data_IF_201780377777
#
_entry.id   IF_201780377777
#
_cell.length_a   1.000
_cell.length_b   1.000
_cell.length_c   1.000
_cell.angle_alpha   90.00
_cell.angle_beta   90.00
_cell.angle_gamma   90.00
#
_symmetry.space_group_name_H-M   'P 1'
#
loop_
_entity.id
_entity.type
_entity.pdbx_description
1 polymer ?
#
# COMPACT_ATOMS: atom_id res chain seq x y z
N UNK A 1 4.14 35.94 -46.47
CA UNK A 1 4.67 36.05 -47.79
C UNK A 1 3.47 36.19 -48.91
N UNK A 2 2.82 34.97 -48.76
CA UNK A 2 1.40 34.50 -49.57
C UNK A 2 0.65 35.47 -50.22
N UNK A 3 0.65 36.80 -49.49
CA UNK A 3 -0.24 37.93 -49.54
C UNK A 3 0.33 38.78 -50.62
N UNK A 4 2.29 38.27 -50.54
CA UNK A 4 2.33 39.81 -51.60
C UNK A 4 2.86 39.06 -52.82
N UNK A 5 2.88 37.73 -52.73
CA UNK A 5 3.19 36.91 -54.46
C UNK A 5 3.00 37.58 -55.61
N UNK A 6 3.89 37.33 -56.54
CA UNK A 6 3.58 38.10 -58.42
C UNK A 6 2.85 37.13 -58.67
N UNK A 7 1.94 37.26 -59.56
CA UNK A 7 0.82 36.84 -60.12
C UNK A 7 1.41 34.64 -60.76
N UNK A 8 2.78 35.55 -61.00
CA UNK A 8 3.00 33.37 -61.45
C UNK A 8 3.70 33.18 -59.91
N UNK A 9 3.25 32.75 -59.23
CA UNK A 9 3.79 31.68 -57.79
C UNK A 9 4.54 30.66 -58.25
N UNK A 10 4.41 30.04 -58.92
CA UNK A 10 5.53 28.95 -59.98
C UNK A 10 6.93 29.59 -60.05
N UNK A 11 7.34 30.52 -60.30
CA UNK A 11 8.39 31.11 -61.19
C UNK A 11 9.03 31.47 -59.47
N UNK A 12 8.59 31.81 -58.40
CA UNK A 12 9.13 32.17 -56.95
C UNK A 12 9.60 30.85 -56.53
N UNK A 13 10.98 30.39 -56.37
CA UNK A 13 11.78 29.42 -56.06
C UNK A 13 11.44 29.44 -54.37
N UNK A 14 12.03 30.96 -53.47
CA UNK A 14 12.35 31.09 -52.59
C UNK A 14 10.78 31.10 -51.71
N UNK A 15 10.38 31.21 -52.61
CA UNK A 15 8.58 30.69 -52.38
C UNK A 15 8.08 29.23 -51.81
N UNK A 16 8.83 28.39 -52.91
CA UNK A 16 8.60 27.17 -53.01
C UNK A 16 9.05 26.36 -52.06
N UNK A 17 10.25 26.63 -51.76
CA UNK A 17 11.66 26.33 -50.98
C UNK A 17 11.11 27.04 -49.41
N UNK A 18 10.40 27.91 -49.36
CA UNK A 18 9.58 28.06 -48.13
C UNK A 18 8.68 27.31 -47.39
N UNK A 19 7.98 27.12 -48.67
CA UNK A 19 6.87 26.00 -48.15
C UNK A 19 7.35 24.40 -48.00
N UNK A 20 8.22 24.31 -48.72
CA UNK A 20 8.82 22.89 -48.79
C UNK A 20 9.23 22.46 -47.59
N UNK A 21 10.03 23.45 -46.62
CA UNK A 21 11.03 23.94 -45.38
C UNK A 21 9.64 23.59 -44.59
N UNK A 22 8.81 24.21 -44.59
CA UNK A 22 7.15 24.14 -43.99
C UNK A 22 6.94 23.44 -44.00
N UNK A 23 6.38 22.41 -44.95
CA UNK A 23 6.00 21.12 -44.85
C UNK A 23 6.75 19.99 -44.04
N UNK A 24 8.00 20.02 -43.95
CA UNK A 24 9.26 19.05 -43.52
C UNK A 24 9.17 19.39 -41.96
N UNK A 25 9.16 20.64 -41.63
CA UNK A 25 9.10 20.80 -40.78
C UNK A 25 7.73 20.75 -39.50
N UNK A 26 6.76 21.00 -40.27
CA UNK A 26 5.42 20.76 -39.84
C UNK A 26 5.01 18.75 -40.24
N UNK A 27 5.84 18.08 -41.03
CA UNK A 27 5.97 16.36 -40.39
C UNK A 27 6.42 16.23 -39.47
N UNK A 28 7.89 16.56 -39.49
CA UNK A 28 8.64 16.40 -37.70
C UNK A 28 7.77 16.55 -36.75
N UNK A 29 6.94 17.69 -36.57
CA UNK A 29 6.24 18.32 -35.88
C UNK A 29 5.23 17.21 -35.02
N UNK A 30 4.83 16.52 -36.38
CA UNK A 30 3.48 16.22 -36.53
C UNK A 30 3.92 14.27 -36.09
N UNK A 31 4.90 14.31 -36.36
CA UNK A 31 5.55 12.86 -35.41
C UNK A 31 6.27 13.16 -34.11
N UNK A 32 6.88 14.22 -33.59
CA UNK A 32 7.23 14.51 -32.39
C UNK A 32 6.05 14.73 -31.79
N UNK A 33 4.91 15.06 -31.97
CA UNK A 33 3.56 14.88 -31.30
C UNK A 33 3.31 13.31 -31.16
N UNK A 34 2.91 12.71 -32.11
CA UNK A 34 2.39 11.56 -31.88
C UNK A 34 3.03 10.92 -31.12
N UNK A 35 4.78 10.41 -31.24
CA UNK A 35 5.78 10.05 -30.30
C UNK A 35 5.47 10.19 -28.84
N UNK A 36 5.36 11.68 -28.63
CA UNK A 36 5.37 12.25 -27.36
C UNK A 36 4.02 12.19 -26.69
N UNK A 37 2.53 11.81 -27.38
CA UNK A 37 1.43 11.22 -26.94
C UNK A 37 1.83 9.66 -26.65
N UNK A 38 3.01 9.00 -27.28
CA UNK A 38 2.82 7.52 -26.94
C UNK A 38 4.00 7.11 -25.87
N UNK A 39 4.24 8.11 -25.75
CA UNK A 39 5.31 8.09 -24.08
C UNK A 39 4.62 8.23 -23.17
N UNK A 40 3.61 9.66 -23.32
CA UNK A 40 2.77 9.85 -21.98
C UNK A 40 1.91 9.15 -21.53
N UNK A 41 1.06 8.31 -22.09
CA UNK A 41 0.36 7.11 -22.29
C UNK A 41 1.57 6.16 -21.51
N UNK A 42 2.87 5.79 -22.09
CA UNK A 42 3.25 4.56 -21.00
C UNK A 42 3.99 5.25 -19.67
N UNK A 43 4.13 6.52 -19.75
CA UNK A 43 4.45 7.64 -18.58
C UNK A 43 3.12 7.79 -17.60
N UNK A 44 2.18 7.75 -17.79
CA UNK A 44 0.47 7.76 -16.93
C UNK A 44 0.42 6.25 -16.69
N UNK A 45 0.82 5.10 -17.28
CA UNK A 45 0.64 3.86 -16.90
C UNK A 45 1.70 3.50 -16.25
N UNK A 46 2.87 3.76 -16.10
CA UNK A 46 3.90 3.34 -15.27
C UNK A 46 3.65 4.37 -13.55
N UNK A 47 2.84 5.42 -13.56
CA UNK A 47 2.91 6.30 -12.87
C UNK A 47 1.67 5.94 -11.68
N UNK A 48 0.33 5.10 -12.23
CA UNK A 48 -0.66 4.37 -12.15
C UNK A 48 0.08 3.50 -10.95
N UNK A 49 0.98 2.23 -11.56
CA UNK A 49 1.75 1.72 -10.42
C UNK A 49 1.83 1.75 -9.29
N UNK A 50 2.85 3.07 -9.81
CA UNK A 50 3.30 3.38 -8.70
C UNK A 50 2.28 4.58 -7.42
N UNK A 51 1.17 4.68 -7.92
CA UNK A 51 0.30 5.31 -7.32
C UNK A 51 0.14 4.34 -5.75
N UNK A 52 0.04 3.09 -5.90
CA UNK A 52 -0.07 2.09 -4.58
C UNK A 52 1.01 2.19 -3.94
N UNK A 53 2.22 2.02 -4.08
CA UNK A 53 3.54 2.57 -3.49
C UNK A 53 3.29 3.99 -2.44
N UNK A 54 2.64 4.88 -3.52
CA UNK A 54 3.22 6.52 -2.68
C UNK A 54 1.38 6.41 -2.07
N UNK A 55 0.50 5.23 -1.98
CA UNK A 55 -0.69 5.56 -0.91
C UNK A 55 -0.75 4.34 0.19
N UNK A 56 0.48 3.31 -0.03
CA UNK A 56 0.55 2.67 1.14
C UNK A 56 2.03 3.50 1.86
N UNK A 57 3.01 4.19 1.12
CA UNK A 57 4.03 5.43 2.02
C UNK A 57 3.32 6.20 2.92
N UNK A 58 2.07 6.99 1.79
CA UNK A 58 1.15 7.98 3.16
C UNK A 58 0.71 7.46 4.07
N UNK A 59 -0.03 5.91 4.02
CA UNK A 59 -0.59 5.17 4.93
C UNK A 59 0.79 4.98 6.40
N UNK A 60 1.89 4.31 6.03
CA UNK A 60 2.77 4.28 6.78
C UNK A 60 3.24 5.33 7.69
N UNK A 61 3.71 6.50 6.91
CA UNK A 61 3.84 7.77 7.28
C UNK A 61 2.82 7.91 8.72
N UNK A 62 1.31 7.89 8.39
CA UNK A 62 0.37 8.64 9.53
C UNK A 62 0.17 7.61 10.56
N UNK A 63 0.69 6.35 10.01
CA UNK A 63 0.72 5.41 11.60
C UNK A 63 1.79 5.69 12.24
N UNK A 64 3.36 5.99 11.95
CA UNK A 64 4.67 6.17 12.52
C UNK A 64 3.90 7.58 13.61
N UNK A 65 3.47 8.54 13.08
CA UNK A 65 2.78 9.64 13.62
C UNK A 65 1.86 9.32 15.62
N UNK A 66 1.29 8.60 14.69
CA UNK A 66 0.37 7.87 15.87
C UNK A 66 1.11 7.18 16.86
N UNK A 67 2.38 6.86 16.72
CA UNK A 67 3.26 6.40 17.91
C UNK A 67 3.63 7.65 19.17
N UNK A 68 3.49 8.70 18.83
CA UNK A 68 3.42 10.09 19.76
C UNK A 68 2.29 9.70 20.81
N UNK A 69 1.18 8.98 20.97
CA UNK A 69 0.07 8.52 21.21
C UNK A 69 0.29 7.59 22.74
N UNK A 70 1.44 6.81 22.33
CA UNK A 70 2.32 5.80 22.58
C UNK A 70 2.85 6.11 23.97
N UNK A 71 4.07 7.25 23.72
CA UNK A 71 4.84 7.99 24.23
C UNK A 71 4.51 9.02 23.40
N UNK A 72 5.37 10.18 24.16
CA UNK A 72 5.49 11.40 23.93
C UNK A 72 6.73 11.87 22.69
N UNK A 73 7.80 10.80 23.37
CA UNK A 73 9.60 11.08 22.67
C UNK A 73 9.05 10.51 21.50
N UNK A 74 8.26 9.81 21.10
CA UNK A 74 8.19 9.09 19.67
C UNK A 74 7.48 10.66 18.65
N UNK A 75 8.40 11.39 18.39
CA UNK A 75 8.34 12.56 17.35
C UNK A 75 9.15 12.34 16.15
N UNK A 76 7.93 11.78 15.08
CA UNK A 76 9.09 11.75 13.78
C UNK A 76 8.33 13.11 12.51
N UNK A 77 8.97 13.78 11.88
CA UNK A 77 8.85 14.06 11.31
C UNK A 77 8.90 14.35 9.66
N UNK A 78 7.95 14.51 8.35
CA UNK A 78 8.06 14.13 7.46
C UNK A 78 8.99 13.91 6.65
N UNK A 79 10.36 14.98 6.73
CA UNK A 79 11.81 15.06 6.34
C UNK A 79 12.61 13.77 6.62
N UNK A 80 12.21 13.13 8.12
CA UNK A 80 12.63 12.05 8.30
C UNK A 80 12.25 10.99 7.67
N UNK A 81 11.09 11.00 7.69
CA UNK A 81 10.21 9.52 6.94
C UNK A 81 10.65 9.61 5.42
N UNK A 82 10.76 11.09 4.53
CA UNK A 82 11.21 11.22 2.91
C UNK A 82 12.62 10.13 2.86
N UNK A 83 13.55 10.85 4.01
CA UNK A 83 14.80 9.74 4.12
C UNK A 83 14.59 8.30 4.39
N UNK A 84 14.04 7.80 4.83
CA UNK A 84 13.67 6.34 5.02
C UNK A 84 12.68 5.79 3.98
N UNK A 85 12.04 6.61 3.07
CA UNK A 85 11.36 6.21 1.96
C UNK A 85 12.68 6.38 0.92
N UNK A 86 13.68 7.38 0.47
CA UNK A 86 14.62 7.64 -0.59
C UNK A 86 15.58 6.33 -0.48
N UNK A 87 15.94 6.17 1.22
CA UNK A 87 16.55 4.62 1.62
C UNK A 87 16.28 3.76 0.82
N UNK A 88 14.60 3.35 1.23
CA UNK A 88 14.06 2.08 0.41
C UNK A 88 14.29 2.21 -0.98
N UNK A 89 13.96 3.15 -1.81
CA UNK A 89 14.24 3.50 -3.00
C UNK A 89 15.32 2.74 -3.83
N UNK A 90 16.68 3.26 -2.91
CA UNK A 90 17.69 3.16 -3.37
C UNK A 90 18.29 1.73 -3.09
N UNK A 91 17.60 1.14 -2.07
CA UNK A 91 17.93 -0.26 -1.71
C UNK A 91 17.15 -1.44 -2.84
N UNK A 92 16.34 -1.06 -3.69
CA UNK A 92 15.17 -1.75 -3.93
C UNK A 92 15.79 -1.86 -5.51
N UNK A 93 16.30 -3.26 -5.79
CA UNK A 93 17.04 -3.35 -7.04
C UNK A 93 16.56 -3.13 -8.41
N UNK A 94 16.74 -2.31 -9.46
CA UNK A 94 15.99 -2.20 -10.56
C UNK A 94 15.11 -3.78 -11.23
N UNK A 95 14.42 -3.73 -11.65
CA UNK A 95 14.01 -4.82 -11.82
C UNK A 95 13.07 -4.53 -13.76
N UNK A 96 13.01 -5.35 -15.08
CA UNK A 96 12.60 -5.30 -16.20
C UNK A 96 11.00 -5.43 -16.09
N UNK A 97 10.75 -5.95 -14.95
CA UNK A 97 9.50 -5.98 -14.99
C UNK A 97 8.58 -5.27 -13.76
N UNK A 98 7.66 -4.02 -14.47
CA UNK A 98 7.75 -3.03 -13.37
C UNK A 98 6.35 -3.49 -12.11
N UNK A 99 5.86 -4.42 -12.23
CA UNK A 99 4.49 -5.31 -11.48
C UNK A 99 5.90 -5.49 -10.25
N UNK A 100 6.18 -6.21 -10.81
CA UNK A 100 7.78 -6.87 -9.67
C UNK A 100 8.47 -5.71 -9.13
N UNK A 101 8.81 -4.96 -9.47
CA UNK A 101 9.37 -4.09 -9.41
C UNK A 101 8.98 -2.97 -7.83
N UNK A 102 6.98 -2.72 -8.47
CA UNK A 102 6.64 -1.95 -6.86
C UNK A 102 6.01 -2.95 -5.83
N UNK A 103 5.94 -4.17 -5.98
CA UNK A 103 6.12 -5.12 -5.18
C UNK A 103 7.04 -5.43 -4.12
N UNK A 104 8.32 -5.47 -4.63
CA UNK A 104 9.95 -5.46 -4.21
C UNK A 104 10.35 -4.04 -3.02
N UNK A 105 9.49 -3.05 -3.87
CA UNK A 105 9.76 -1.65 -3.31
C UNK A 105 8.94 -1.44 -2.41
N UNK A 106 7.77 -1.92 -2.06
CA UNK A 106 6.61 -2.04 -1.19
C UNK A 106 7.06 -2.73 -0.10
N UNK A 107 7.95 -3.93 0.53
CA UNK A 107 8.72 -4.96 0.91
C UNK A 107 9.31 -4.12 1.46
N UNK A 108 10.69 -3.35 0.77
CA UNK A 108 12.17 -3.30 1.18
C UNK A 108 11.18 -1.55 2.14
N UNK A 109 10.00 -0.81 1.52
CA UNK A 109 9.31 -0.17 2.02
C UNK A 109 8.84 -0.13 3.65
N UNK A 110 8.39 -1.11 3.71
CA UNK A 110 8.03 -2.38 5.13
C UNK A 110 8.74 -2.20 6.22
N UNK A 111 9.86 -2.55 5.34
CA UNK A 111 11.12 -3.33 6.14
C UNK A 111 12.21 -2.13 6.68
N UNK A 112 12.57 -1.11 5.74
CA UNK A 112 12.71 -0.37 5.86
C UNK A 112 12.34 0.48 6.93
N UNK A 113 11.24 0.66 7.17
CA UNK A 113 10.52 1.55 7.86
C UNK A 113 10.07 1.09 9.09
N UNK A 114 10.12 -0.18 9.10
CA UNK A 114 10.09 -0.66 10.24
C UNK A 114 11.33 -1.00 11.21
N UNK A 115 12.63 -1.05 10.53
CA UNK A 115 13.67 -1.95 10.88
C UNK A 115 14.21 -0.35 11.55
N UNK A 116 14.23 1.04 11.00
CA UNK A 116 14.51 1.90 11.37
C UNK A 116 13.86 2.65 12.66
N UNK A 117 12.61 2.81 12.87
CA UNK A 117 11.70 2.97 13.71
C UNK A 117 11.63 2.37 15.26
N UNK A 118 11.88 1.11 14.64
CA UNK A 118 12.24 -0.16 16.14
C UNK A 118 13.64 0.26 16.80
N UNK A 119 14.26 0.76 16.08
CA UNK A 119 15.98 1.17 16.66
C UNK A 119 15.25 2.24 17.79
N UNK A 120 14.31 3.07 17.15
CA UNK A 120 13.96 4.82 18.26
C UNK A 120 13.12 4.48 19.24
N UNK A 121 12.49 3.07 19.21
CA UNK A 121 11.55 2.82 20.50
C UNK A 121 11.96 1.82 21.60
N UNK A 122 11.58 2.23 22.39
CA UNK A 122 11.91 1.21 23.71
C UNK A 122 11.48 -0.06 23.56
N UNK A 123 12.11 -1.00 23.96
CA UNK A 123 12.21 -2.35 23.61
C UNK A 123 10.58 -2.78 24.09
N UNK A 124 10.00 -2.59 25.16
CA UNK A 124 8.52 -3.14 25.29
C UNK A 124 7.67 -2.43 23.86
N UNK A 125 7.86 -0.91 23.35
CA UNK A 125 6.75 -0.85 22.56
C UNK A 125 6.96 -1.13 21.32
N UNK A 126 8.25 -1.92 20.86
CA UNK A 126 8.67 -2.35 19.81
C UNK A 126 7.42 -3.33 19.14
N UNK A 127 6.46 -4.47 19.81
CA UNK A 127 5.62 -5.14 19.85
C UNK A 127 4.23 -3.79 19.29
N UNK A 128 4.43 -3.05 20.21
CA UNK A 128 3.23 -1.80 19.68
C UNK A 128 3.42 -1.63 18.14
N UNK A 129 4.30 -1.17 17.43
CA UNK A 129 4.99 -0.96 16.54
C UNK A 129 4.09 -2.11 15.45
N UNK A 130 4.93 -3.49 15.89
CA UNK A 130 4.62 -4.56 15.22
C UNK A 130 3.32 -4.57 14.74
N UNK A 131 2.47 -4.56 15.71
CA UNK A 131 0.80 -4.75 15.83
C UNK A 131 0.61 -3.51 14.95
N UNK A 132 0.49 -2.32 15.09
CA UNK A 132 0.51 -1.21 14.52
C UNK A 132 0.42 -1.45 12.84
N UNK A 133 1.56 -1.85 12.28
CA UNK A 133 1.74 -2.17 10.82
C UNK A 133 1.27 -3.07 10.26
N UNK A 134 1.29 -4.42 11.20
CA UNK A 134 0.39 -5.58 10.92
C UNK A 134 -1.57 -5.29 10.51
N UNK A 135 -1.71 -4.55 11.73
CA UNK A 135 -3.06 -4.05 11.17
C UNK A 135 -3.70 -3.10 10.52
N UNK A 136 -3.02 -2.31 9.79
CA UNK A 136 -2.73 -1.18 8.57
C UNK A 136 -2.43 -1.96 7.78
N UNK A 137 -1.82 -2.96 7.47
CA UNK A 137 -1.48 -3.65 6.37
C UNK A 137 -2.79 -4.71 6.10
N UNK A 138 -3.12 -5.60 6.85
CA UNK A 138 -4.37 -6.19 6.99
C UNK A 138 -5.63 -5.15 6.57
N UNK A 139 -6.20 -3.75 7.16
CA UNK A 139 -7.04 -3.23 6.74
C UNK A 139 -7.22 -2.39 5.55
N UNK A 140 -5.86 -2.54 4.55
CA UNK A 140 -5.33 -1.85 3.40
C UNK A 140 -5.25 -3.30 2.80
N UNK A 141 -5.88 -4.61 2.92
CA UNK A 141 -5.49 -5.74 1.89
C UNK A 141 -4.00 -5.64 1.05
N UNK A 142 -3.37 -5.11 1.78
CA UNK A 142 -2.12 -5.67 1.02
C UNK A 142 -1.09 -6.54 2.07
N UNK A 143 -1.93 -7.01 2.47
CA UNK A 143 -1.21 -8.58 3.22
C UNK A 143 -2.49 -9.26 3.47
N UNK A 144 -2.32 -10.39 2.60
CA UNK A 144 -3.02 -11.76 2.80
C UNK A 144 -4.06 -12.33 1.46
N UNK A 145 -2.57 -12.44 1.04
CA UNK A 145 -3.10 -13.37 -0.28
C UNK A 145 -4.18 -14.58 0.06
N UNK A 146 -5.19 -14.43 0.78
CA UNK A 146 -6.62 -15.03 1.30
C UNK A 146 -7.34 -14.35 0.20
N UNK A 147 -7.03 -14.78 -0.93
CA UNK A 147 -8.35 -14.62 -1.77
C UNK A 147 -9.39 -14.92 -1.50
N UNK A 148 -10.22 -13.90 -0.89
CA UNK A 148 -11.41 -14.25 -0.27
C UNK A 148 -12.20 -14.52 -1.68
N UNK A 149 -13.35 -15.61 -2.01
CA UNK A 149 -13.82 -16.00 -2.82
C UNK A 149 -15.11 -14.66 -3.08
N UNK A 150 -15.14 -14.13 -2.24
CA UNK A 150 -16.04 -12.99 -2.41
C UNK A 150 -15.60 -11.24 -2.94
N UNK A 151 -14.27 -11.45 -3.19
CA UNK A 151 -13.28 -10.26 -3.83
C UNK A 151 -13.27 -8.68 -2.99
N UNK A 152 -13.14 -9.31 -1.56
CA UNK A 152 -13.49 -8.83 -0.45
C UNK A 152 -11.82 -8.92 0.11
N UNK A 153 -10.75 -7.93 -0.80
CA UNK A 153 -9.27 -8.36 -0.30
C UNK A 153 -9.47 -7.08 1.23
N UNK A 154 -9.68 -8.06 2.02
CA UNK A 154 -9.72 -7.04 3.75
C UNK A 154 -9.44 -8.14 4.78
N UNK A 155 -9.05 -7.28 5.40
CA UNK A 155 -9.10 -7.03 6.86
C UNK A 155 -10.89 -7.80 7.32
N UNK A 156 -10.91 -9.18 7.76
CA UNK A 156 -11.97 -9.41 8.38
C UNK A 156 -12.27 -8.89 10.03
N UNK A 157 -13.71 -8.35 9.83
CA UNK A 157 -14.62 -7.94 11.05
C UNK A 157 -14.61 -8.89 12.43
N UNK A 158 -14.54 -9.68 12.28
CA UNK A 158 -14.46 -10.93 13.07
C UNK A 158 -12.89 -10.95 14.18
N UNK A 159 -12.27 -11.25 13.04
CA UNK A 159 -10.95 -11.50 13.67
C UNK A 159 -10.47 -10.47 14.42
N UNK A 160 -10.61 -8.58 14.11
CA UNK A 160 -10.69 -7.73 14.47
C UNK A 160 -11.39 -7.52 16.07
N UNK A 161 -12.55 -8.17 15.91
CA UNK A 161 -13.40 -8.10 16.87
C UNK A 161 -13.36 -8.55 18.11
N UNK A 162 -12.37 -9.88 17.94
CA UNK A 162 -11.53 -10.71 18.91
C UNK A 162 -10.23 -10.34 19.18
N UNK A 163 -9.73 -9.82 18.40
CA UNK A 163 -8.28 -9.07 18.62
C UNK A 163 -8.23 -7.97 19.69
N UNK A 164 -9.52 -7.41 18.90
CA UNK A 164 -10.23 -5.54 19.98
C UNK A 164 -10.67 -5.98 21.37
N UNK A 165 -11.57 -7.26 21.65
CA UNK A 165 -12.23 -7.08 22.77
C UNK A 165 -11.73 -8.25 23.22
N UNK A 166 -11.03 -9.05 22.42
CA UNK A 166 -10.35 -10.33 23.42
C UNK A 166 -11.60 -11.76 24.13
N UNK A 167 -12.92 -11.23 24.15
CA UNK A 167 -13.77 -11.86 25.07
C UNK A 167 -14.65 -12.22 24.09
N UNK A 168 -15.56 -13.42 24.29
CA UNK A 168 -17.00 -13.80 23.56
C UNK A 168 -18.12 -12.70 23.24
N UNK A 169 -18.46 -12.08 22.33
CA UNK A 169 -19.97 -11.57 22.46
C UNK A 169 -21.24 -12.37 23.03
N UNK A 170 -21.15 -12.25 24.47
CA UNK A 170 -22.24 -13.25 24.67
C UNK A 170 -23.74 -12.94 24.35
N UNK A 171 -23.67 -12.11 23.31
CA UNK A 171 -24.81 -12.13 22.72
C UNK A 171 -25.51 -12.76 21.59
N UNK A 172 -24.21 -13.65 21.23
CA UNK A 172 -24.10 -13.94 19.86
C UNK A 172 -23.78 -15.37 20.16
N UNK A 173 -22.99 -16.14 21.09
CA UNK A 173 -22.67 -17.50 21.80
C UNK A 173 -23.75 -17.89 23.14
N UNK A 174 -24.33 -17.28 23.51
CA UNK A 174 -25.33 -17.66 24.90
C UNK A 174 -24.53 -17.71 25.79
N UNK A 175 -24.91 -18.15 26.81
CA UNK A 175 -24.34 -18.45 27.84
C UNK A 175 -22.46 -18.92 27.94
N UNK A 176 -21.29 -18.62 28.40
CA UNK A 176 -20.39 -19.48 28.64
C UNK A 176 -20.56 -20.65 29.00
N UNK A 177 -20.01 -21.88 28.43
CA UNK A 177 -19.89 -23.25 29.33
C UNK A 177 -18.55 -23.13 30.49
N UNK A 178 -19.28 -23.59 31.53
CA UNK A 178 -18.36 -24.11 32.60
C UNK A 178 -16.74 -24.01 32.02
N UNK A 179 -15.31 -23.45 33.11
CA UNK A 179 -14.61 -23.37 32.54
C UNK A 179 -14.30 -25.32 33.41
N UNK A 180 -13.74 -25.85 32.12
CA UNK A 180 -13.33 -27.05 32.81
C UNK A 180 -11.87 -27.04 33.45
N UNK A 181 -10.86 -26.05 33.26
CA UNK A 181 -9.68 -26.02 34.09
C UNK A 181 -9.07 -25.24 35.24
N UNK A 182 -9.36 -25.79 36.58
CA UNK A 182 -9.13 -25.03 37.55
C UNK A 182 -7.84 -24.25 37.48
N UNK A 183 -7.36 -24.35 36.90
CA UNK A 183 -5.90 -23.51 36.57
C UNK A 183 -5.55 -22.66 35.42
N UNK A 184 -7.22 -22.30 34.57
CA UNK A 184 -7.52 -21.28 33.78
C UNK A 184 -7.89 -20.30 34.34
N UNK A 185 -7.56 -18.80 34.45
CA UNK A 185 -8.52 -18.08 34.60
C UNK A 185 -9.87 -17.46 33.55
N UNK A 186 -10.58 -17.35 34.55
CA UNK A 186 -12.44 -16.86 33.97
C UNK A 186 -11.82 -16.25 32.80
N UNK A 187 -10.39 -15.10 32.74
CA UNK A 187 -10.58 -13.78 31.13
C UNK A 187 -10.19 -14.64 30.18
N UNK A 188 -9.11 -15.54 30.39
CA UNK A 188 -8.35 -16.62 29.42
C UNK A 188 -9.38 -17.48 28.92
N UNK A 189 -10.29 -18.25 29.71
CA UNK A 189 -11.54 -19.35 29.13
C UNK A 189 -12.71 -18.32 28.33
N UNK A 190 -12.93 -17.39 28.88
CA UNK A 190 -13.79 -16.45 28.16
C UNK A 190 -12.97 -15.96 26.62
N UNK A 191 -11.56 -15.85 26.54
CA UNK A 191 -11.30 -15.37 25.45
C UNK A 191 -11.30 -17.13 24.64
N UNK A 192 -10.72 -17.87 24.91
CA UNK A 192 -10.55 -19.60 24.13
C UNK A 192 -12.03 -19.53 23.27
N UNK A 193 -13.30 -18.94 24.23
CA UNK A 193 -14.85 -19.21 23.84
C UNK A 193 -14.84 -18.13 22.76
N UNK A 194 -14.51 -17.35 22.36
CA UNK A 194 -14.27 -16.05 22.07
C UNK A 194 -14.00 -16.03 20.22
N UNK A 195 -12.77 -17.34 20.41
CA UNK A 195 -12.21 -17.84 19.17
C UNK A 195 -13.42 -18.62 18.09
N UNK A 196 -14.33 -19.43 19.34
CA UNK A 196 -15.40 -19.76 17.88
C UNK A 196 -16.19 -19.30 17.10
N UNK A 197 -16.26 -17.69 17.42
CA UNK A 197 -16.96 -16.68 16.90
C UNK A 197 -16.22 -16.74 15.41
N UNK A 198 -14.87 -16.81 15.48
CA UNK A 198 -14.34 -17.28 13.84
C UNK A 198 -14.37 -18.54 13.79
N UNK A 199 -14.45 -18.15 11.90
CA UNK A 199 -14.87 -19.35 11.24
C UNK A 199 -14.25 -20.85 11.29
N UNK A 200 -12.97 -20.30 10.90
CA UNK A 200 -11.65 -21.16 11.15
C UNK A 200 -11.63 -22.01 12.40
N UNK A 201 -12.34 -20.97 13.12
CA UNK A 201 -11.84 -21.78 14.71
C UNK A 201 -13.54 -22.31 15.32
N UNK A 202 -14.37 -22.03 14.58
CA UNK A 202 -15.84 -22.93 15.09
C UNK A 202 -16.09 -24.21 15.41
N UNK A 203 -15.13 -25.02 14.82
CA UNK A 203 -15.04 -26.23 15.29
C UNK A 203 -13.99 -26.40 16.67
N UNK A 204 -13.27 -25.34 17.03
CA UNK A 204 -12.87 -25.57 17.96
C UNK A 204 -13.94 -25.65 19.75
N UNK A 205 -15.15 -26.56 19.69
CA UNK A 205 -15.48 -26.74 20.90
C UNK A 205 -14.43 -26.82 22.16
N UNK A 206 -14.45 -26.10 23.45
CA UNK A 206 -14.33 -26.17 24.60
C UNK A 206 -13.91 -27.66 25.03
N UNK A 207 -15.14 -28.85 24.40
CA UNK A 207 -14.93 -29.63 24.38
C UNK A 207 -13.55 -31.16 23.96
N UNK A 208 -13.00 -29.81 23.11
CA UNK A 208 -11.50 -30.53 22.95
C UNK A 208 -10.35 -30.49 24.18
N UNK A 209 -10.39 -29.80 25.42
CA UNK A 209 -9.54 -29.93 26.23
C UNK A 209 -9.80 -30.73 27.46
N UNK A 210 -11.16 -31.75 27.44
CA UNK A 210 -11.35 -32.52 28.48
C UNK A 210 -10.61 -33.62 27.33
N UNK A 211 -9.25 -34.13 27.75
CA UNK A 211 -9.00 -35.40 27.54
C UNK A 211 -7.97 -35.82 29.02
#
# INVERSE_FOLDING_TARGET
>A
KLANAPDDILSDVELIEGLENTKKTATEIQEAVIKGREMQVTTTKARNQYMNVASEASMLYFMIIQLSGVNHMYQYSLDSFLVFFNKALKSTPDNEDLEQRVENLRLELRFTIYKWIARGLFTKDTHILLSMLTFQLLKNGTVGGVNDPSGSVGYREDMLTFLLLGQSNNELTGPLDENPLDWLPETCWSSICGLTDIDEFSNFSGKAFVL
#
